data_IF_336796084133
#
_entry.id   IF_336796084133
#
_cell.length_a   1.000
_cell.length_b   1.000
_cell.length_c   1.000
_cell.angle_alpha   90.00
_cell.angle_beta   90.00
_cell.angle_gamma   90.00
#
_symmetry.space_group_name_H-M   'P 1'
#
loop_
_entity.id
_entity.type
_entity.pdbx_description
1 polymer ?
#
# COMPACT_ATOMS: atom_id res chain seq x y z
N UNK A 1 -20.50 -2.93 -8.14
CA UNK A 1 -19.95 -2.32 -7.34
C UNK A 1 -20.95 -2.19 -5.93
N UNK A 2 -20.12 -2.55 -4.53
CA UNK A 2 -20.71 -2.35 -3.48
C UNK A 2 -20.92 -0.88 -2.83
N UNK A 3 -21.84 -0.21 -2.41
CA UNK A 3 -22.08 1.03 -1.63
C UNK A 3 -20.40 1.35 -1.34
N UNK A 4 -19.95 0.55 -0.26
CA UNK A 4 -18.71 0.64 0.31
C UNK A 4 -17.47 1.04 -1.00
N UNK A 5 -17.42 0.20 -1.78
CA UNK A 5 -16.94 0.85 -3.19
C UNK A 5 -16.85 1.55 -3.78
N UNK A 6 -18.05 2.27 -3.56
CA UNK A 6 -18.65 3.38 -4.25
C UNK A 6 -17.98 4.92 -3.72
N UNK A 7 -18.24 4.57 -2.15
CA UNK A 7 -18.10 5.63 -1.14
C UNK A 7 -16.25 5.75 -1.30
N UNK A 8 -15.49 4.66 -1.27
CA UNK A 8 -14.01 4.73 -1.61
C UNK A 8 -13.75 5.19 -2.49
N UNK A 9 -14.25 4.92 -3.97
CA UNK A 9 -13.64 5.54 -5.00
C UNK A 9 -14.34 7.41 -4.81
N UNK A 10 -14.93 7.71 -4.09
CA UNK A 10 -15.34 9.03 -4.54
C UNK A 10 -14.22 9.62 -3.63
N UNK A 11 -13.74 9.31 -2.38
CA UNK A 11 -12.48 9.58 -1.42
C UNK A 11 -11.54 9.80 -1.74
N UNK A 12 -10.92 8.73 -2.51
CA UNK A 12 -9.62 8.49 -3.13
C UNK A 12 -9.27 8.43 -4.55
N UNK A 13 -10.40 8.25 -5.39
CA UNK A 13 -9.84 8.30 -7.17
C UNK A 13 -10.34 7.27 -7.87
N UNK A 14 -10.09 5.86 -6.23
CA UNK A 14 -10.05 4.37 -7.11
C UNK A 14 -10.03 3.80 -6.36
N UNK A 15 -10.84 2.46 -6.22
CA UNK A 15 -11.23 1.14 -5.45
C UNK A 15 -9.77 0.44 -5.75
N UNK A 16 -9.71 0.00 -4.37
CA UNK A 16 -8.52 -1.46 -3.95
C UNK A 16 -8.05 -2.21 -5.09
N UNK A 17 -9.67 -2.88 -5.79
CA UNK A 17 -9.16 -4.09 -6.80
C UNK A 17 -8.27 -2.83 -8.18
N UNK A 18 -8.99 -1.67 -8.38
CA UNK A 18 -8.33 -1.13 -9.70
C UNK A 18 -6.89 -0.73 -9.37
N UNK A 19 -6.72 -0.48 -8.08
CA UNK A 19 -5.14 0.35 -7.82
C UNK A 19 -4.46 -1.40 -7.89
N UNK A 20 -5.24 -2.10 -7.19
CA UNK A 20 -3.85 -3.52 -7.49
C UNK A 20 -3.87 -4.10 -8.65
N UNK A 21 -4.82 -4.37 -9.66
CA UNK A 21 -4.84 -4.44 -11.29
C UNK A 21 -3.51 -3.50 -11.54
N UNK A 22 -3.43 -2.03 -11.03
CA UNK A 22 -2.74 -1.39 -11.66
C UNK A 22 -1.34 -1.50 -11.54
N UNK A 23 -0.98 -1.91 -10.51
CA UNK A 23 -0.05 -1.92 -9.49
C UNK A 23 0.67 -3.73 -9.79
N UNK A 24 -0.01 -4.40 -10.15
CA UNK A 24 0.76 -5.64 -10.29
C UNK A 24 1.70 -6.18 -11.44
N UNK A 25 1.57 -5.40 -12.36
CA UNK A 25 3.40 -5.35 -13.00
C UNK A 25 4.66 -4.99 -12.42
N UNK A 26 4.11 -3.99 -11.72
CA UNK A 26 5.17 -3.33 -10.49
C UNK A 26 5.32 -4.57 -9.80
N UNK A 27 4.80 -5.14 -9.10
CA UNK A 27 4.85 -5.71 -8.17
C UNK A 27 5.39 -7.20 -8.29
N UNK A 28 5.06 -7.79 -9.55
CA UNK A 28 5.27 -9.14 -10.11
C UNK A 28 7.15 -8.79 -10.63
N UNK A 29 7.81 -7.78 -10.92
CA UNK A 29 8.70 -7.54 -10.70
C UNK A 29 10.08 -7.12 -9.94
N UNK A 30 9.14 -7.26 -8.74
CA UNK A 30 9.99 -5.98 -7.54
C UNK A 30 10.54 -7.18 -6.77
N UNK A 31 12.22 -7.46 -6.53
CA UNK A 31 12.74 -8.33 -5.63
C UNK A 31 12.19 -8.11 -4.06
N UNK A 32 11.74 -7.17 -3.69
CA UNK A 32 10.69 -7.32 -2.82
C UNK A 32 9.95 -6.38 -2.40
N UNK A 33 8.65 -6.87 -1.74
CA UNK A 33 7.91 -6.12 -1.58
C UNK A 33 6.95 -5.97 -0.56
N UNK A 34 6.54 -4.79 0.56
CA UNK A 34 5.70 -3.91 1.99
C UNK A 34 4.63 -3.73 1.65
N UNK A 35 3.52 -4.55 2.01
CA UNK A 35 2.24 -4.25 1.63
C UNK A 35 1.76 -3.75 3.19
N UNK A 36 0.97 -2.43 3.56
CA UNK A 36 0.61 -2.01 4.76
C UNK A 36 -1.16 -1.75 3.99
N UNK A 37 -2.04 -2.12 5.10
CA UNK A 37 -3.35 -2.38 4.85
C UNK A 37 -4.07 -2.15 6.15
N UNK A 38 -5.41 -1.44 6.17
CA UNK A 38 -6.08 -1.26 7.09
C UNK A 38 -7.26 -1.48 6.93
N UNK A 39 -7.53 -2.74 7.59
CA UNK A 39 -8.86 -3.69 7.54
C UNK A 39 -9.80 -2.97 8.36
N UNK A 40 -11.33 -3.61 7.51
CA UNK A 40 -12.44 -2.61 8.30
C UNK A 40 -12.68 -2.45 9.63
N UNK A 41 -12.16 -3.12 10.19
CA UNK A 41 -11.92 -3.38 11.51
C UNK A 41 -10.95 -2.63 12.33
N UNK A 42 -10.53 -1.51 11.46
CA UNK A 42 -9.62 -0.69 11.94
C UNK A 42 -7.94 -1.03 12.17
N UNK A 43 -7.70 -2.31 12.41
CA UNK A 43 -6.82 -3.31 12.49
C UNK A 43 -5.70 -3.04 11.32
N UNK A 44 -4.37 -2.47 11.38
CA UNK A 44 -3.31 -2.36 10.61
C UNK A 44 -2.37 -3.77 10.26
N UNK A 45 -2.01 -4.13 9.17
CA UNK A 45 -1.82 -5.52 8.88
C UNK A 45 -0.75 -5.25 8.03
N UNK A 46 0.51 -5.81 7.74
CA UNK A 46 1.82 -5.65 7.19
C UNK A 46 2.14 -6.99 6.53
N UNK A 47 2.48 -6.76 5.58
CA UNK A 47 2.45 -8.07 4.26
C UNK A 47 3.68 -7.95 3.65
N UNK A 48 5.49 -9.04 3.52
CA UNK A 48 6.38 -9.12 3.19
C UNK A 48 6.44 -10.05 2.29
N UNK A 49 6.82 -10.14 0.94
CA UNK A 49 7.83 -11.13 0.84
C UNK A 49 9.36 -11.42 1.03
N UNK A 50 9.87 -10.92 1.86
CA UNK A 50 11.25 -11.33 2.68
C UNK A 50 11.39 -11.92 3.85
N UNK A 51 12.24 -12.83 3.71
CA UNK A 51 12.65 -13.67 5.01
C UNK A 51 12.53 -12.93 6.77
N UNK A 52 12.96 -11.86 6.16
CA UNK A 52 13.48 -10.87 7.81
C UNK A 52 12.66 -9.51 7.75
N UNK A 53 12.72 -9.19 8.87
CA UNK A 53 11.80 -8.29 9.23
C UNK A 53 12.65 -6.77 9.03
N UNK A 54 13.78 -6.69 8.70
CA UNK A 54 15.18 -5.97 8.94
C UNK A 54 14.63 -5.06 7.88
N UNK A 55 14.63 -5.85 6.58
CA UNK A 55 14.71 -4.86 5.08
C UNK A 55 13.28 -4.86 5.28
N UNK A 56 11.96 -5.40 5.85
CA UNK A 56 10.84 -4.70 5.62
C UNK A 56 10.82 -3.17 6.44
N UNK A 57 11.15 -3.11 7.97
CA UNK A 57 11.68 -2.09 8.30
C UNK A 57 12.29 -0.61 7.82
N UNK A 58 13.51 -1.45 6.98
CA UNK A 58 14.41 -0.34 6.18
C UNK A 58 13.25 0.29 5.18
N UNK A 59 12.95 -0.15 4.57
CA UNK A 59 11.85 -0.26 3.16
C UNK A 59 10.76 0.83 3.13
N UNK A 60 10.42 0.63 5.37
CA UNK A 60 9.28 1.47 5.50
C UNK A 60 9.61 3.14 5.68
N UNK A 61 11.08 2.96 6.34
CA UNK A 61 11.83 4.15 7.19
C UNK A 61 11.82 5.03 5.44
N UNK A 62 12.29 4.53 4.63
CA UNK A 62 12.47 5.56 3.21
C UNK A 62 11.08 5.65 2.85
N UNK A 63 9.84 4.65 2.60
CA UNK A 63 8.85 5.21 2.16
C UNK A 63 7.89 6.16 3.24
N UNK A 64 8.23 6.07 4.70
CA UNK A 64 7.71 7.36 5.07
C UNK A 64 8.31 8.34 4.65
N UNK A 65 9.72 8.70 4.52
CA UNK A 65 10.30 10.25 4.04
C UNK A 65 10.32 10.53 2.95
N UNK A 66 9.80 9.77 2.23
CA UNK A 66 9.16 10.21 0.66
C UNK A 66 7.87 11.00 0.97
N UNK A 67 6.72 10.10 1.37
CA UNK A 67 5.77 11.09 1.80
C UNK A 67 5.39 12.13 2.89
N UNK A 68 6.73 12.08 3.47
CA UNK A 68 6.87 13.42 4.31
C UNK A 68 7.38 14.64 3.22
N UNK A 69 8.29 14.20 2.66
CA UNK A 69 8.53 15.03 1.32
C UNK A 69 8.03 15.74 0.50
N UNK A 70 7.12 14.79 -0.17
CA UNK A 70 5.73 15.32 -0.92
C UNK A 70 4.68 16.34 -0.01
N UNK A 71 4.85 16.05 0.83
CA UNK A 71 4.28 16.76 2.36
C UNK A 71 5.00 18.92 2.15
N UNK A 72 5.80 18.43 2.02
CA UNK A 72 6.72 19.82 2.06
C UNK A 72 6.75 20.72 0.62
N UNK A 73 6.50 20.28 -0.61
CA UNK A 73 6.20 21.01 -1.27
C UNK A 73 5.09 21.50 -1.98
#
# INVERSE_FOLDING_TARGET
>A
MDFLELKQKKERGVTNAEFMDGSKDFFEKADSIVVVGINPDGVISTFYTQSTSTNAIGMMEIAKQQLISELQV
#
